data_IF_752078201840
#
_entry.id   IF_752078201840
#
_cell.length_a   1.000
_cell.length_b   1.000
_cell.length_c   1.000
_cell.angle_alpha   90.00
_cell.angle_beta   90.00
_cell.angle_gamma   90.00
#
_symmetry.space_group_name_H-M   'P 1'
#
loop_
_entity.id
_entity.type
_entity.pdbx_description
1 polymer ?
#
# COMPACT_ATOMS: atom_id res chain seq x y z
N UNK A 1 60.55 14.16 -1.35
CA UNK A 1 59.04 14.73 -0.75
C UNK A 1 58.34 13.52 -1.13
N UNK A 2 57.90 12.38 0.19
CA UNK A 2 57.26 11.71 0.63
C UNK A 2 55.72 11.88 0.23
N UNK A 3 54.75 11.77 -0.74
CA UNK A 3 53.25 11.59 -1.10
C UNK A 3 53.03 10.74 -0.21
N UNK A 4 52.27 10.76 0.92
CA UNK A 4 51.67 9.90 1.47
C UNK A 4 50.42 10.03 0.59
N UNK A 5 49.89 8.84 0.41
CA UNK A 5 48.66 8.27 0.20
C UNK A 5 47.66 7.78 1.52
N UNK A 6 47.28 9.04 1.64
CA UNK A 6 45.87 8.96 3.26
C UNK A 6 44.86 8.07 2.23
N UNK A 7 45.16 6.76 2.36
CA UNK A 7 43.95 5.47 2.39
C UNK A 7 42.82 6.68 2.56
N UNK A 8 41.15 6.36 2.02
CA UNK A 8 40.30 7.23 3.27
C UNK A 8 40.02 6.72 3.87
N UNK A 9 39.95 6.77 5.17
CA UNK A 9 39.26 5.75 6.15
C UNK A 9 37.93 5.73 5.72
N UNK A 10 37.11 4.65 5.75
CA UNK A 10 35.99 4.33 5.69
C UNK A 10 34.46 5.01 6.61
N UNK A 11 34.02 5.92 6.37
CA UNK A 11 32.92 6.76 7.00
C UNK A 11 32.02 5.99 7.58
N UNK A 12 32.41 5.77 9.22
CA UNK A 12 31.52 5.14 10.17
C UNK A 12 30.24 6.23 11.08
N UNK A 13 29.18 5.08 11.49
CA UNK A 13 28.64 6.06 12.59
C UNK A 13 27.79 5.13 13.22
N UNK A 14 28.47 5.57 14.99
CA UNK A 14 28.00 4.74 15.80
C UNK A 14 26.74 5.60 16.67
N UNK A 15 25.67 4.88 16.32
CA UNK A 15 24.26 5.56 16.83
C UNK A 15 24.00 4.17 17.76
N UNK A 16 22.52 4.45 18.73
CA UNK A 16 21.79 3.90 18.97
C UNK A 16 20.47 3.47 18.43
N UNK A 17 19.79 2.14 18.31
CA UNK A 17 18.60 1.79 17.34
C UNK A 17 18.00 1.62 18.36
N UNK A 18 16.83 2.14 17.69
CA UNK A 18 15.69 1.46 18.50
C UNK A 18 14.54 0.93 17.78
N UNK A 19 14.36 -0.43 17.87
CA UNK A 19 13.83 -1.29 17.06
C UNK A 19 12.59 -1.52 17.51
N UNK A 20 11.48 -1.17 16.61
CA UNK A 20 9.82 -1.59 16.98
C UNK A 20 9.54 -2.56 15.88
N UNK A 21 8.89 -3.68 16.48
CA UNK A 21 8.72 -4.85 15.64
C UNK A 21 7.14 -4.69 16.10
N UNK A 22 6.95 -4.68 14.79
CA UNK A 22 4.56 -5.03 14.76
C UNK A 22 4.65 -6.23 14.70
N UNK A 23 3.93 -6.60 15.43
CA UNK A 23 3.72 -7.97 15.34
C UNK A 23 2.00 -8.38 15.11
N UNK A 24 1.65 -9.48 14.67
CA UNK A 24 0.09 -9.50 14.65
C UNK A 24 -0.69 -10.80 15.05
N UNK A 25 -1.66 -10.77 16.16
CA UNK A 25 -2.05 -11.67 16.75
C UNK A 25 -3.71 -11.71 16.18
N UNK A 26 -3.67 -13.34 15.76
CA UNK A 26 -5.31 -13.42 14.97
C UNK A 26 -6.20 -13.59 16.55
N UNK A 27 -7.08 -12.68 16.30
CA UNK A 27 -7.87 -12.97 17.62
C UNK A 27 -9.09 -14.19 16.91
N UNK A 28 -9.03 -15.89 17.80
CA UNK A 28 -10.31 -16.26 17.49
C UNK A 28 -11.86 -15.80 17.62
N UNK A 29 -12.88 -16.04 16.53
CA UNK A 29 -13.93 -15.30 16.71
C UNK A 29 -14.60 -15.80 17.23
N UNK A 30 -15.15 -15.56 18.74
CA UNK A 30 -16.16 -15.82 19.14
C UNK A 30 -17.35 -15.69 19.09
N UNK A 31 -18.04 -16.38 18.03
CA UNK A 31 -19.29 -16.19 17.19
C UNK A 31 -19.00 -16.76 15.82
N UNK A 32 -19.73 -17.46 15.16
CA UNK A 32 -20.38 -18.08 13.69
C UNK A 32 -20.62 -16.15 13.05
N UNK A 33 -20.06 -16.23 12.22
CA UNK A 33 -20.21 -14.60 11.11
C UNK A 33 -19.41 -13.34 11.84
N UNK A 34 -18.56 -13.19 12.53
CA UNK A 34 -18.02 -12.13 12.81
C UNK A 34 -16.52 -12.10 11.96
N UNK A 35 -15.52 -11.43 11.48
CA UNK A 35 -14.50 -11.39 10.95
C UNK A 35 -13.89 -11.25 11.74
N UNK A 36 -12.36 -12.24 11.00
CA UNK A 36 -11.32 -12.32 12.32
C UNK A 36 -10.85 -10.83 12.42
N UNK A 37 -10.89 -10.04 13.63
CA UNK A 37 -10.29 -8.85 13.91
C UNK A 37 -8.18 -8.92 14.34
N UNK A 38 -7.38 -8.31 12.94
CA UNK A 38 -6.26 -8.51 13.90
C UNK A 38 -5.82 -7.90 15.28
N UNK A 39 -5.21 -8.05 15.81
CA UNK A 39 -4.50 -7.73 17.17
C UNK A 39 -2.98 -7.02 16.75
N UNK A 40 -2.40 -5.71 17.19
CA UNK A 40 -1.18 -5.20 17.01
C UNK A 40 -0.81 -5.21 17.94
N UNK A 41 0.55 -5.74 18.45
CA UNK A 41 1.54 -5.94 19.14
C UNK A 41 2.48 -5.25 19.17
N UNK A 42 2.71 -4.48 19.48
CA UNK A 42 4.43 -3.87 19.24
C UNK A 42 5.71 -4.08 20.48
N UNK A 43 6.86 -4.36 19.69
CA UNK A 43 7.61 -5.11 20.79
C UNK A 43 9.17 -3.83 20.25
N UNK A 44 9.64 -3.42 21.25
CA UNK A 44 10.66 -2.42 21.25
C UNK A 44 12.11 -3.05 21.91
N UNK A 45 13.12 -2.81 21.45
CA UNK A 45 14.17 -3.09 21.63
C UNK A 45 15.32 -2.39 20.92
N UNK A 46 16.57 -2.37 22.24
CA UNK A 46 17.20 -1.20 21.96
C UNK A 46 18.85 -1.89 21.85
N UNK A 47 19.57 -1.56 20.65
CA UNK A 47 20.69 -2.30 20.34
C UNK A 47 21.62 -0.20 19.64
N UNK A 48 23.17 -0.78 20.69
CA UNK A 48 24.27 0.07 19.53
C UNK A 48 24.58 -0.63 18.88
N UNK A 49 25.10 0.42 17.43
CA UNK A 49 25.33 -0.09 16.10
C UNK A 49 26.03 0.89 15.82
N UNK A 50 27.53 0.36 15.00
CA UNK A 50 27.80 1.02 14.05
C UNK A 50 27.72 0.98 12.56
N UNK A 51 26.86 1.71 11.91
CA UNK A 51 26.72 2.12 10.68
C UNK A 51 27.74 2.02 9.80
N UNK A 52 28.31 2.00 8.69
CA UNK A 52 28.62 2.17 7.15
C UNK A 52 28.06 1.72 5.90
N UNK A 53 28.73 2.32 4.74
CA UNK A 53 27.85 2.47 3.45
C UNK A 53 27.86 0.75 3.69
N UNK A 54 28.71 -0.06 3.63
CA UNK A 54 28.95 -1.55 2.86
C UNK A 54 28.16 -2.50 3.84
N UNK A 55 27.69 -2.13 5.06
CA UNK A 55 27.18 -2.86 6.19
C UNK A 55 25.51 -2.79 6.16
N UNK A 56 25.18 -3.11 5.39
CA UNK A 56 23.76 -3.48 4.98
C UNK A 56 23.24 -4.38 5.41
N UNK A 57 23.64 -5.83 4.67
CA UNK A 57 23.37 -7.20 5.04
C UNK A 57 23.54 -7.32 6.82
N UNK A 58 24.44 -7.10 7.03
CA UNK A 58 25.11 -7.16 8.69
C UNK A 58 24.28 -6.88 9.83
N UNK A 59 24.01 -5.31 9.49
CA UNK A 59 22.87 -3.90 9.95
C UNK A 59 21.16 -5.20 9.92
N UNK A 60 20.93 -5.64 9.22
CA UNK A 60 19.83 -6.01 8.81
C UNK A 60 19.67 -7.72 9.70
N UNK A 61 20.84 -8.23 9.50
CA UNK A 61 21.44 -9.55 10.55
C UNK A 61 21.23 -8.94 11.96
N UNK A 62 21.75 -7.90 12.30
CA UNK A 62 21.59 -7.41 14.21
C UNK A 62 20.14 -7.37 14.51
N UNK A 63 19.57 -6.88 13.52
CA UNK A 63 18.57 -6.49 13.84
C UNK A 63 17.42 -7.36 14.05
N UNK A 64 17.39 -8.52 13.18
CA UNK A 64 16.76 -10.09 13.50
C UNK A 64 17.27 -10.52 15.13
N UNK A 65 18.55 -10.46 15.26
CA UNK A 65 19.24 -10.96 15.93
C UNK A 65 18.53 -10.34 17.63
N UNK A 66 18.68 -9.37 17.81
CA UNK A 66 18.01 -7.98 18.87
C UNK A 66 16.29 -8.84 18.80
N UNK A 67 15.87 -8.90 17.96
CA UNK A 67 14.46 -9.62 17.95
C UNK A 67 14.39 -10.87 18.13
N UNK A 68 15.13 -11.75 18.09
CA UNK A 68 15.45 -13.04 18.58
C UNK A 68 14.74 -13.64 17.17
N UNK A 69 15.46 -13.18 16.07
CA UNK A 69 14.29 -14.06 14.88
C UNK A 69 15.04 -14.44 14.40
N UNK A 70 16.64 -14.37 14.28
CA UNK A 70 18.24 -14.81 13.74
C UNK A 70 17.56 -16.56 13.23
N UNK A 71 16.78 -17.12 14.03
CA UNK A 71 16.99 -18.74 13.77
C UNK A 71 15.99 -18.84 12.75
N UNK A 72 14.78 -18.12 12.77
CA UNK A 72 13.82 -18.44 12.28
C UNK A 72 13.67 -17.72 10.65
N UNK A 73 14.22 -16.28 10.56
CA UNK A 73 14.52 -15.85 9.47
C UNK A 73 16.48 -15.74 8.77
N UNK A 74 16.71 -15.91 7.84
CA UNK A 74 18.14 -15.65 7.37
C UNK A 74 18.01 -14.28 6.63
N UNK A 75 18.86 -13.33 6.74
CA UNK A 75 18.74 -12.28 5.60
C UNK A 75 20.10 -12.77 4.67
N UNK A 76 19.67 -12.62 3.53
CA UNK A 76 21.04 -13.13 2.15
C UNK A 76 20.66 -11.78 1.31
N UNK A 77 21.54 -11.87 0.55
CA UNK A 77 21.66 -11.13 -0.60
C UNK A 77 19.99 -10.90 -1.50
N UNK A 78 19.63 -12.15 -1.90
CA UNK A 78 18.48 -12.60 -2.49
C UNK A 78 17.61 -12.26 -1.52
N UNK A 79 17.52 -12.03 -0.16
CA UNK A 79 16.54 -12.22 1.03
C UNK A 79 16.62 -11.47 2.14
N UNK A 80 16.13 -10.16 1.56
CA UNK A 80 16.18 -8.91 2.82
C UNK A 80 15.05 -7.90 3.23
N UNK A 81 14.61 -7.86 4.14
CA UNK A 81 13.73 -7.01 4.00
C UNK A 81 13.70 -5.64 4.44
N UNK A 82 12.75 -5.13 3.88
CA UNK A 82 13.00 -3.58 4.27
C UNK A 82 12.15 -3.29 5.24
N UNK A 83 12.26 -2.07 6.03
CA UNK A 83 12.11 -0.81 7.07
C UNK A 83 11.75 0.45 6.80
N UNK A 84 11.24 0.88 7.76
CA UNK A 84 11.02 2.70 8.16
C UNK A 84 12.35 2.97 8.69
N UNK A 85 13.13 3.94 8.74
CA UNK A 85 13.59 4.62 10.21
C UNK A 85 12.83 6.36 9.84
N UNK A 86 13.37 6.58 11.37
CA UNK A 86 12.47 7.72 11.85
C UNK A 86 14.14 8.73 12.46
N UNK A 87 14.07 9.82 11.70
CA UNK A 87 15.11 10.80 12.77
C UNK A 87 14.94 12.30 12.48
N UNK A 88 14.82 13.03 13.49
CA UNK A 88 14.73 12.35 15.16
C UNK A 88 13.66 11.58 15.66
N UNK A 89 14.04 10.73 16.53
CA UNK A 89 13.44 10.04 17.26
C UNK A 89 11.53 10.80 17.68
N UNK A 90 11.62 11.59 17.98
CA UNK A 90 10.33 12.79 18.61
C UNK A 90 9.58 13.04 17.46
N UNK A 91 10.30 12.08 15.85
CA UNK A 91 9.36 12.63 14.67
C UNK A 91 7.93 11.87 14.77
N UNK A 92 6.92 12.37 14.37
CA UNK A 92 5.55 11.30 14.22
C UNK A 92 6.07 9.89 12.97
N UNK A 93 5.37 8.90 13.39
CA UNK A 93 5.64 7.80 12.76
C UNK A 93 5.48 7.49 11.02
N UNK A 94 4.44 8.71 10.81
CA UNK A 94 4.22 9.09 9.05
C UNK A 94 5.20 9.49 8.30
N UNK A 95 6.37 9.99 8.99
CA UNK A 95 7.11 11.14 8.27
C UNK A 95 8.31 9.88 8.23
N UNK A 96 8.46 8.53 8.99
CA UNK A 96 9.15 7.73 8.93
C UNK A 96 9.58 6.82 7.08
N UNK A 97 11.48 7.16 6.95
CA UNK A 97 11.40 7.35 5.63
C UNK A 97 11.58 5.37 5.56
N UNK A 98 10.91 4.88 4.19
CA UNK A 98 11.16 3.51 3.88
C UNK A 98 12.46 3.21 3.24
N UNK A 99 12.60 2.37 3.44
CA UNK A 99 14.43 1.88 3.07
C UNK A 99 13.87 0.16 2.77
N UNK A 100 13.94 0.11 1.76
CA UNK A 100 13.75 -1.23 0.75
C UNK A 100 15.39 -2.18 0.04
N UNK A 101 15.70 -0.70 -0.92
CA UNK A 101 17.32 -1.19 -1.46
C UNK A 101 18.71 -0.77 -0.45
N UNK A 102 19.46 -1.30 -1.01
CA UNK A 102 21.34 -0.82 -0.69
C UNK A 102 21.19 0.25 -0.67
N UNK A 103 20.58 0.84 -1.74
CA UNK A 103 20.82 2.72 -2.17
C UNK A 103 20.12 2.78 -1.55
N UNK A 104 18.77 2.99 -0.91
CA UNK A 104 17.94 3.70 0.24
C UNK A 104 18.66 3.34 1.73
N UNK A 105 19.47 2.26 1.79
CA UNK A 105 20.52 2.68 2.83
C UNK A 105 21.71 3.30 2.84
N UNK A 106 22.41 3.54 2.02
CA UNK A 106 23.19 4.52 1.61
C UNK A 106 23.00 5.46 1.79
N UNK A 107 21.60 5.97 1.35
CA UNK A 107 21.33 7.62 1.22
C UNK A 107 20.59 7.55 2.91
N UNK A 108 19.71 6.33 3.45
CA UNK A 108 19.99 6.69 5.29
C UNK A 108 21.04 6.72 5.81
N UNK A 109 22.34 6.09 5.60
CA UNK A 109 23.74 6.15 5.86
C UNK A 109 23.89 7.96 6.11
N UNK A 110 24.03 8.17 4.74
CA UNK A 110 24.55 9.81 4.06
C UNK A 110 23.79 10.76 5.13
N UNK A 111 22.17 10.51 4.67
CA UNK A 111 21.31 11.48 5.53
C UNK A 111 22.04 11.71 7.17
N UNK A 112 22.10 10.43 7.70
CA UNK A 112 22.41 10.38 9.35
C UNK A 112 24.14 11.08 9.79
N UNK A 113 24.52 11.01 8.53
CA UNK A 113 25.99 11.62 8.86
C UNK A 113 25.88 13.02 8.86
N UNK A 114 25.42 13.33 8.30
CA UNK A 114 25.36 15.10 8.18
C UNK A 114 24.75 15.78 9.68
N UNK A 115 24.17 14.31 10.76
CA UNK A 115 23.66 15.20 11.80
C UNK A 115 23.79 14.29 12.61
N UNK A 116 24.84 13.38 12.52
CA UNK A 116 25.88 12.38 13.95
C UNK A 116 24.48 12.12 14.75
N UNK A 117 23.43 11.74 14.53
CA UNK A 117 22.20 11.39 15.50
C UNK A 117 22.89 10.03 16.94
N UNK A 118 22.46 10.79 18.02
CA UNK A 118 22.98 9.84 19.22
C UNK A 118 21.69 8.56 18.99
N UNK A 119 20.68 8.59 18.69
CA UNK A 119 19.70 7.80 18.52
C UNK A 119 18.60 7.95 17.16
N UNK A 120 18.28 6.77 16.74
CA UNK A 120 17.75 6.65 15.27
C UNK A 120 16.30 5.58 15.57
N UNK A 121 15.30 5.39 15.23
CA UNK A 121 14.01 4.48 15.10
C UNK A 121 13.86 3.83 14.15
N UNK A 122 13.64 2.14 14.49
CA UNK A 122 13.86 1.50 13.28
C UNK A 122 12.47 1.00 13.31
N UNK A 123 11.31 0.88 12.52
CA UNK A 123 10.17 0.21 12.57
C UNK A 123 10.17 -0.67 11.65
N UNK A 124 10.19 -1.99 12.31
CA UNK A 124 9.99 -3.41 11.19
C UNK A 124 8.45 -3.93 11.51
N UNK A 125 7.88 -4.62 9.91
CA UNK A 125 6.86 -5.24 10.77
C UNK A 125 7.17 -6.59 9.99
N UNK A 126 6.11 -7.50 11.00
CA UNK A 126 6.44 -8.51 10.96
C UNK A 126 5.93 -9.39 9.46
N UNK A 127 4.64 -8.85 9.05
CA UNK A 127 4.52 -9.53 8.01
C UNK A 127 5.55 -9.21 6.63
N UNK A 128 6.58 -8.04 6.23
CA UNK A 128 7.59 -8.14 5.43
C UNK A 128 8.62 -9.01 5.86
N UNK A 129 9.17 -9.17 7.19
CA UNK A 129 9.97 -10.27 7.35
C UNK A 129 9.66 -11.36 6.67
N UNK A 130 8.54 -12.31 6.89
CA UNK A 130 7.81 -13.18 5.97
C UNK A 130 7.65 -13.24 5.12
N UNK A 131 6.84 -12.45 4.44
CA UNK A 131 7.13 -11.98 2.82
C UNK A 131 8.88 -12.54 2.27
N UNK A 132 9.59 -11.58 2.71
CA UNK A 132 10.76 -11.64 2.15
C UNK A 132 12.13 -12.44 2.17
N UNK A 133 11.55 -13.16 3.67
CA UNK A 133 12.73 -13.72 4.71
C UNK A 133 12.42 -15.20 4.45
N UNK A 134 10.71 -15.87 4.47
CA UNK A 134 10.46 -16.61 4.79
C UNK A 134 11.33 -18.10 4.09
N UNK A 135 11.41 -19.35 5.04
CA UNK A 135 12.32 -20.86 4.20
C UNK A 135 11.57 -20.83 3.26
N UNK A 136 11.82 -21.35 1.99
CA UNK A 136 11.28 -22.51 1.11
C UNK A 136 10.97 -23.83 2.00
N UNK A 137 9.56 -23.98 2.49
CA UNK A 137 9.79 -25.23 3.14
C UNK A 137 10.11 -26.25 2.08
N UNK A 138 11.05 -27.02 2.73
CA UNK A 138 11.42 -28.17 2.37
C UNK A 138 11.16 -29.27 3.40
N UNK A 139 9.52 -29.70 3.27
CA UNK A 139 9.25 -30.94 4.45
C UNK A 139 8.64 -30.53 5.35
N UNK A 140 6.78 -30.90 5.36
CA UNK A 140 5.86 -30.85 6.39
C UNK A 140 5.43 -29.78 7.20
N UNK A 141 4.27 -29.47 6.99
CA UNK A 141 3.27 -29.59 7.74
C UNK A 141 2.19 -28.78 7.18
N UNK A 142 1.30 -29.41 6.08
CA UNK A 142 0.25 -29.43 5.70
C UNK A 142 -0.51 -28.60 7.06
N UNK A 143 -1.15 -27.31 7.04
CA UNK A 143 -2.45 -26.93 7.50
C UNK A 143 -3.30 -26.66 6.74
N UNK A 144 -4.44 -27.60 6.25
CA UNK A 144 -5.81 -27.69 5.17
C UNK A 144 -5.91 -26.42 5.06
N UNK A 145 -6.19 -25.56 4.10
CA UNK A 145 -7.32 -24.61 3.07
C UNK A 145 -7.81 -25.82 3.07
N UNK A 146 -8.88 -26.24 3.75
CA UNK A 146 -9.95 -26.73 2.76
C UNK A 146 -11.27 -26.17 2.33
N UNK A 147 -11.28 -26.70 0.95
CA UNK A 147 -12.28 -26.07 0.14
C UNK A 147 -14.10 -25.94 0.40
N UNK A 148 -14.48 -25.29 0.17
CA UNK A 148 -15.99 -25.04 0.20
C UNK A 148 -16.88 -25.82 -1.03
N UNK A 149 -17.09 -27.10 -0.48
CA UNK A 149 -17.77 -28.21 -1.45
C UNK A 149 -19.15 -27.82 -1.00
N UNK A 150 -20.54 -27.25 -1.51
CA UNK A 150 -21.25 -27.10 -1.19
C UNK A 150 -22.14 -28.51 -1.50
N UNK A 151 -22.32 -29.30 -1.29
CA UNK A 151 -23.53 -30.61 -1.62
C UNK A 151 -24.70 -30.37 -0.68
N UNK A 152 -26.13 -30.88 -1.09
CA UNK A 152 -26.82 -30.62 -0.37
C UNK A 152 -27.78 -32.57 0.44
N UNK A 153 -28.27 -32.60 1.12
CA UNK A 153 -28.82 -33.16 1.71
C UNK A 153 -30.03 -34.48 1.15
N UNK A 154 -29.68 -35.55 0.85
CA UNK A 154 -30.77 -36.29 0.26
C UNK A 154 -30.89 -38.01 1.19
N UNK A 155 -31.89 -37.86 2.31
CA UNK A 155 -31.28 -38.97 3.17
C UNK A 155 -32.55 -40.51 2.02
N UNK A 156 -32.23 -41.40 1.98
CA UNK A 156 -33.31 -42.60 1.79
C UNK A 156 -32.56 -44.51 1.65
N UNK A 157 -32.38 -44.82 3.20
CA UNK A 157 -32.18 -45.86 2.78
C UNK A 157 -32.35 -47.73 2.03
N UNK A 158 -31.93 -48.94 2.22
CA UNK A 158 -32.03 -49.68 2.33
C UNK A 158 -31.98 -50.80 1.16
N UNK A 159 -30.95 -51.95 1.04
CA UNK A 159 -30.94 -53.05 0.38
C UNK A 159 -30.17 -53.75 0.22
N UNK A 160 -29.24 -54.96 0.71
CA UNK A 160 -28.23 -55.66 0.50
C UNK A 160 -27.99 -56.98 -0.88
N UNK A 161 -26.57 -57.06 -0.99
CA UNK A 161 -26.09 -58.00 -1.48
C UNK A 161 -24.76 -58.51 -2.28
N UNK A 162 -24.03 -59.09 -1.80
CA UNK A 162 -22.69 -59.75 -2.06
C UNK A 162 -22.90 -60.42 -3.59
N UNK A 163 -21.74 -61.02 -4.17
CA UNK A 163 -20.43 -60.62 -4.17
C UNK A 163 -20.03 -61.07 -5.48
N UNK A 164 -18.08 -60.68 -5.84
CA UNK A 164 -17.21 -61.28 -6.21
C UNK A 164 -16.90 -61.39 -7.80
N UNK A 165 -15.93 -61.81 -8.72
CA UNK A 165 -14.88 -60.62 -8.74
C UNK A 165 -14.24 -60.77 -10.48
N UNK A 166 -13.01 -60.46 -10.48
CA UNK A 166 -11.84 -61.35 -11.17
C UNK A 166 -11.25 -59.98 -12.20
N UNK A 167 -9.89 -59.70 -12.60
CA UNK A 167 -8.73 -59.73 -13.10
C UNK A 167 -8.71 -58.09 -14.19
N UNK A 168 -7.51 -58.13 -14.37
CA UNK A 168 -6.37 -56.44 -14.87
C UNK A 168 -6.71 -56.12 -16.21
N UNK A 169 -7.16 -55.07 -17.00
CA UNK A 169 -6.33 -55.06 -17.85
C UNK A 169 -5.58 -53.61 -17.95
N UNK A 170 -5.07 -53.35 -18.82
CA UNK A 170 -3.56 -52.54 -19.28
C UNK A 170 -4.25 -51.68 -20.72
N UNK A 171 -4.58 -50.70 -19.86
CA UNK A 171 -4.57 -49.37 -21.24
C UNK A 171 -3.94 -48.38 -21.00
N UNK A 172 -2.07 -48.51 -21.49
CA UNK A 172 -2.16 -46.87 -21.95
C UNK A 172 -2.86 -45.85 -22.64
N UNK A 173 -3.50 -44.84 -22.06
CA UNK A 173 -3.67 -43.53 -23.02
C UNK A 173 -3.59 -42.42 -22.56
N UNK A 174 -2.52 -42.03 -23.00
CA UNK A 174 -2.10 -40.68 -24.13
C UNK A 174 -2.57 -39.50 -23.17
N UNK A 175 -1.70 -38.43 -22.92
CA UNK A 175 -1.73 -37.27 -21.90
C UNK A 175 -2.04 -36.47 -23.23
N UNK A 176 -2.92 -35.69 -22.70
CA UNK A 176 -3.26 -34.40 -23.46
C UNK A 176 -3.44 -33.13 -22.02
N UNK A 177 -2.73 -31.94 -22.21
CA UNK A 177 -2.75 -31.01 -20.90
C UNK A 177 -3.93 -30.50 -21.20
N UNK A 178 -5.09 -30.37 -20.07
CA UNK A 178 -6.18 -29.83 -19.77
C UNK A 178 -5.49 -28.28 -19.98
N UNK A 179 -6.18 -27.53 -21.16
CA UNK A 179 -6.17 -25.65 -21.37
C UNK A 179 -6.87 -25.23 -19.67
N UNK A 180 -6.03 -24.72 -19.35
CA UNK A 180 -6.47 -23.87 -17.87
C UNK A 180 -7.35 -22.79 -18.35
N UNK A 181 -8.41 -22.83 -17.87
CA UNK A 181 -9.75 -22.15 -18.35
C UNK A 181 -9.42 -20.48 -18.15
N UNK A 182 -10.20 -19.67 -19.10
CA UNK A 182 -9.61 -18.06 -19.12
C UNK A 182 -10.59 -17.55 -17.75
N UNK A 183 -9.12 -16.35 -16.82
CA UNK A 183 -9.40 -15.63 -15.73
C UNK A 183 -9.87 -14.77 -16.38
N UNK A 184 -11.20 -13.88 -15.31
CA UNK A 184 -11.89 -13.26 -16.54
C UNK A 184 -11.00 -11.69 -16.19
N UNK A 185 -11.28 -11.37 -17.36
CA UNK A 185 -10.36 -9.84 -17.77
C UNK A 185 -11.27 -8.63 -17.18
N UNK A 186 -11.58 -8.74 -15.49
CA UNK A 186 -11.60 -7.08 -15.00
C UNK A 186 -10.40 -6.50 -15.15
N UNK A 187 -9.66 -5.93 -16.22
CA UNK A 187 -8.50 -5.20 -15.80
C UNK A 187 -8.60 -3.77 -16.25
N UNK A 188 -8.99 -2.97 -15.20
CA UNK A 188 -8.83 -1.22 -15.41
C UNK A 188 -7.38 -1.05 -16.02
N UNK A 189 -6.34 -1.97 -16.35
CA UNK A 189 -5.15 -1.54 -16.61
C UNK A 189 -5.06 -0.48 -17.77
N UNK A 190 -5.78 -0.66 -18.79
CA UNK A 190 -5.64 -0.57 -20.50
C UNK A 190 -6.26 1.20 -20.03
N UNK A 191 -7.02 1.67 -18.99
CA UNK A 191 -7.21 2.84 -18.94
C UNK A 191 -6.16 3.85 -18.08
N UNK A 192 -5.60 3.02 -16.69
CA UNK A 192 -4.47 3.73 -16.78
C UNK A 192 -3.39 4.27 -17.44
N UNK A 193 -3.05 2.93 -18.39
CA UNK A 193 -1.94 3.20 -19.02
C UNK A 193 -2.11 4.18 -19.77
N UNK A 194 -3.56 4.72 -20.66
CA UNK A 194 -4.13 5.47 -21.50
C UNK A 194 -4.00 7.24 -21.03
N UNK A 195 -4.44 6.64 -19.45
CA UNK A 195 -4.25 7.94 -18.98
C UNK A 195 -2.62 8.31 -18.82
N UNK A 196 -1.79 7.72 -19.06
CA UNK A 196 -0.31 7.85 -18.56
C UNK A 196 0.17 8.36 -19.71
N UNK A 197 -0.07 8.02 -21.20
CA UNK A 197 -0.07 8.32 -22.44
C UNK A 197 -0.25 9.50 -22.78
N UNK A 198 -1.51 10.22 -22.46
CA UNK A 198 -2.13 11.69 -22.60
C UNK A 198 -1.43 12.52 -21.63
N UNK A 199 -1.01 12.38 -20.21
CA UNK A 199 -0.14 13.09 -19.45
C UNK A 199 1.18 13.06 -19.80
N UNK A 200 1.26 11.82 -20.29
CA UNK A 200 2.84 11.74 -20.04
C UNK A 200 4.11 11.68 -21.36
N UNK A 201 3.19 11.46 -22.07
CA UNK A 201 3.69 11.10 -23.89
C UNK A 201 3.62 11.89 -24.71
N UNK A 202 2.31 12.93 -24.22
CA UNK A 202 1.48 13.91 -25.22
C UNK A 202 0.69 13.03 -26.46
N UNK A 203 0.12 12.09 -26.13
CA UNK A 203 -0.85 11.66 -27.07
C UNK A 203 -1.84 11.99 -26.78
N UNK A 204 -2.48 12.65 -27.33
CA UNK A 204 -3.55 13.15 -27.23
C UNK A 204 -4.57 12.57 -27.51
N UNK A 205 -5.95 12.44 -26.99
CA UNK A 205 -7.29 11.49 -26.73
C UNK A 205 -7.10 10.53 -26.59
N UNK A 206 -5.80 9.61 -25.88
CA UNK A 206 -5.70 8.29 -25.76
C UNK A 206 -7.16 7.85 -25.52
N UNK A 207 -7.55 8.28 -24.20
CA UNK A 207 -8.84 7.82 -23.21
C UNK A 207 -9.84 7.44 -24.69
N UNK A 208 -9.75 8.00 -25.17
CA UNK A 208 -11.43 7.52 -25.77
C UNK A 208 -11.25 6.22 -26.54
N UNK A 209 -9.82 5.98 -27.16
CA UNK A 209 -9.54 4.16 -27.43
C UNK A 209 -10.09 3.18 -26.33
N UNK A 210 -9.97 3.73 -25.43
CA UNK A 210 -10.38 2.64 -23.94
C UNK A 210 -10.81 1.52 -24.27
N UNK A 211 -12.25 1.88 -24.88
CA UNK A 211 -13.38 1.01 -25.13
C UNK A 211 -12.60 -0.35 -26.18
N UNK A 212 -12.09 0.23 -27.15
CA UNK A 212 -12.19 -0.08 -28.20
C UNK A 212 -10.69 -1.33 -28.17
N UNK A 213 -9.78 -0.64 -27.24
CA UNK A 213 -8.59 -1.58 -27.04
C UNK A 213 -8.71 -2.82 -26.53
N UNK A 214 -10.11 -2.78 -25.29
CA UNK A 214 -10.37 -3.53 -23.89
C UNK A 214 -11.58 -4.41 -24.42
N UNK A 215 -11.86 -4.21 -25.68
CA UNK A 215 -12.66 -5.56 -26.63
C UNK A 215 -12.13 -5.97 -27.63
N UNK A 216 -10.97 -5.67 -27.69
CA UNK A 216 -9.88 -6.55 -28.41
C UNK A 216 -8.94 -7.66 -27.31
N UNK A 217 -9.57 -7.15 -26.18
CA UNK A 217 -8.48 -8.01 -25.58
C UNK A 217 -6.81 -7.11 -25.08
N UNK A 218 -6.58 -5.79 -25.77
CA UNK A 218 -5.23 -5.70 -25.60
C UNK A 218 -4.73 -4.89 -24.59
N UNK A 219 -3.95 -5.57 -24.25
CA UNK A 219 -3.66 -4.99 -22.58
C UNK A 219 -2.14 -4.26 -22.64
N UNK A 220 -1.56 -3.26 -21.96
CA UNK A 220 -0.04 -2.93 -22.01
C UNK A 220 0.90 -3.94 -22.53
N UNK A 221 0.46 -5.09 -21.66
CA UNK A 221 1.31 -6.43 -21.14
C UNK A 221 1.93 -7.07 -22.61
N UNK A 222 0.86 -6.56 -23.83
CA UNK A 222 0.95 -7.12 -24.65
C UNK A 222 0.65 -6.38 -26.67
N UNK A 223 0.49 -5.55 -26.12
CA UNK A 223 0.86 -4.08 -26.78
C UNK A 223 2.08 -4.14 -28.04
N UNK A 224 2.63 -3.81 -27.05
CA UNK A 224 4.19 -4.16 -28.43
C UNK A 224 4.18 -5.01 -29.00
N UNK A 225 3.51 -6.23 -28.58
CA UNK A 225 3.44 -7.07 -30.23
C UNK A 225 2.04 -7.14 -30.77
N UNK A 226 1.54 -6.39 -30.50
CA UNK A 226 0.14 -6.20 -31.63
C UNK A 226 0.65 -5.94 -33.06
N UNK A 227 -0.05 -6.18 -34.60
CA UNK A 227 0.68 -5.83 -35.16
C UNK A 227 -0.16 -4.48 -35.44
N UNK A 228 0.76 -3.04 -36.12
CA UNK A 228 0.23 -1.62 -36.15
C UNK A 228 -0.83 -1.82 -36.59
N UNK A 229 -1.14 -2.54 -37.48
CA UNK A 229 -2.66 -2.24 -38.92
C UNK A 229 -3.46 -2.70 -37.64
N UNK A 230 -3.22 -3.60 -36.80
CA UNK A 230 -4.76 -3.70 -36.03
C UNK A 230 -5.48 -2.84 -34.89
N UNK A 231 -3.95 -1.78 -34.57
CA UNK A 231 -3.87 -0.91 -33.36
C UNK A 231 -4.41 0.62 -34.92
N UNK A 232 -4.35 0.49 -35.91
CA UNK A 232 -5.27 1.65 -36.77
C UNK A 232 -6.14 1.39 -37.32
N UNK A 233 -6.71 0.01 -37.21
CA UNK A 233 -8.01 -0.27 -37.54
C UNK A 233 -8.75 0.35 -36.45
N UNK A 234 -8.30 0.47 -35.27
CA UNK A 234 -9.14 1.14 -33.99
C UNK A 234 -8.87 3.03 -34.24
N UNK A 235 -8.49 3.24 -35.50
CA UNK A 235 -8.44 5.01 -35.84
C UNK A 235 -7.72 5.52 -34.78
N UNK A 236 -6.52 5.08 -34.28
CA UNK A 236 -6.08 5.39 -33.73
C UNK A 236 -4.48 5.70 -34.86
N UNK A 237 -4.16 6.84 -34.93
CA UNK A 237 -3.36 7.87 -35.78
C UNK A 237 -1.47 6.76 -35.61
N UNK A 238 -1.35 6.44 -36.81
CA UNK A 238 0.15 5.70 -36.77
C UNK A 238 1.18 6.44 -35.57
N UNK A 239 1.46 7.51 -35.61
CA UNK A 239 2.13 8.20 -34.73
C UNK A 239 2.37 7.63 -32.92
N UNK A 240 0.86 7.47 -32.47
CA UNK A 240 0.50 7.73 -31.17
C UNK A 240 0.70 5.63 -31.50
N UNK A 241 0.13 5.26 -32.23
CA UNK A 241 0.57 3.87 -32.22
C UNK A 241 2.07 3.11 -31.79
N UNK A 242 3.08 3.69 -32.80
CA UNK A 242 4.20 3.66 -32.53
C UNK A 242 4.49 4.09 -31.14
N UNK A 243 4.26 5.38 -30.50
CA UNK A 243 4.43 5.68 -28.95
C UNK A 243 3.88 4.64 -28.07
N UNK A 244 2.22 4.63 -28.16
CA UNK A 244 2.03 3.55 -27.10
C UNK A 244 2.58 2.39 -26.87
N UNK A 245 3.12 1.49 -28.72
CA UNK A 245 4.01 0.25 -28.43
C UNK A 245 4.83 0.89 -27.97
N UNK A 246 5.97 1.34 -27.72
CA UNK A 246 7.45 2.03 -27.52
C UNK A 246 7.25 1.67 -26.12
N UNK A 247 5.71 3.02 -25.47
CA UNK A 247 5.84 2.99 -24.04
C UNK A 247 5.57 1.42 -23.06
N UNK A 248 4.37 1.04 -23.29
CA UNK A 248 3.43 -0.01 -22.80
C UNK A 248 4.42 -1.43 -22.07
N UNK A 249 5.49 -1.67 -22.73
CA UNK A 249 6.15 -2.46 -21.80
C UNK A 249 6.71 -1.64 -20.75
N UNK A 250 7.49 -0.69 -20.94
CA UNK A 250 8.50 -0.42 -19.90
C UNK A 250 7.78 0.17 -19.05
N UNK A 251 6.41 0.81 -19.04
CA UNK A 251 5.21 1.58 -18.39
C UNK A 251 5.20 -0.38 -17.88
N UNK A 252 4.20 -0.86 -17.95
CA UNK A 252 3.94 -2.35 -17.57
C UNK A 252 4.56 -3.09 -16.63
N UNK A 253 6.03 -2.59 -16.75
CA UNK A 253 7.08 -3.60 -16.25
C UNK A 253 7.93 -2.64 -14.83
N UNK A 254 7.54 -1.18 -15.05
CA UNK A 254 7.81 -0.29 -14.55
C UNK A 254 6.91 -0.03 -13.23
N UNK A 255 7.28 0.81 -12.11
CA UNK A 255 6.74 0.85 -10.82
C UNK A 255 5.13 1.37 -11.24
N UNK A 256 5.19 2.13 -12.35
CA UNK A 256 4.54 2.66 -12.20
C UNK A 256 2.64 1.86 -12.29
N UNK A 257 3.14 0.68 -13.27
CA UNK A 257 1.96 -0.14 -13.56
C UNK A 257 1.65 -1.29 -12.14
N UNK A 258 2.57 -1.20 -11.24
CA UNK A 258 2.90 -2.05 -9.77
C UNK A 258 1.84 -1.41 -8.92
N UNK A 259 1.17 0.57 -9.18
CA UNK A 259 1.08 1.26 -7.95
C UNK A 259 -0.75 0.70 -7.99
N UNK A 260 -0.87 -0.16 -7.93
CA UNK A 260 -2.23 -0.67 -7.53
C UNK A 260 -2.75 -0.04 -6.42
N UNK A 261 -2.40 -0.19 -5.14
CA UNK A 261 -2.41 0.49 -4.26
C UNK A 261 -1.65 2.08 -4.13
N UNK A 262 -2.86 2.66 -4.03
CA UNK A 262 -2.82 4.13 -3.64
C UNK A 262 -1.29 4.55 -2.93
N UNK A 263 -0.41 4.94 -3.57
CA UNK A 263 0.48 5.86 -3.15
C UNK A 263 0.71 6.61 -3.99
N UNK A 264 -0.10 8.28 -3.47
CA UNK A 264 -0.25 9.04 -3.99
C UNK A 264 1.40 9.68 -4.31
N UNK A 265 1.93 9.63 -5.32
CA UNK A 265 3.32 9.99 -5.87
C UNK A 265 3.26 11.76 -6.23
N UNK A 266 4.21 11.69 -5.27
CA UNK A 266 4.88 13.29 -5.83
C UNK A 266 5.52 13.10 -7.34
N UNK A 267 5.15 14.50 -7.97
CA UNK A 267 5.77 14.28 -8.87
C UNK A 267 6.43 16.18 -8.24
N UNK A 268 7.51 16.29 -8.57
CA UNK A 268 8.48 17.36 -8.37
C UNK A 268 8.15 17.68 -9.77
N UNK A 269 7.95 19.61 -9.78
CA UNK A 269 8.06 20.88 -10.13
C UNK A 269 6.65 20.86 -10.71
N UNK A 270 6.08 21.40 -9.84
CA UNK A 270 5.31 23.12 -9.97
C UNK A 270 5.22 23.58 -8.16
N UNK A 271 5.73 24.51 -8.91
CA UNK A 271 5.54 25.95 -7.62
C UNK A 271 4.79 25.79 -5.69
N UNK A 272 4.76 26.07 -5.04
CA UNK A 272 5.01 25.54 -3.75
C UNK A 272 3.54 25.88 -3.12
N UNK A 273 2.49 24.79 -3.56
CA UNK A 273 1.11 24.16 -2.71
C UNK A 273 1.63 23.61 -1.67
N UNK A 274 1.26 25.05 -1.06
CA UNK A 274 0.95 24.70 0.68
C UNK A 274 0.24 23.82 0.81
N UNK A 275 0.17 22.77 1.32
CA UNK A 275 -0.52 21.43 1.86
C UNK A 275 -1.44 22.47 2.78
N UNK A 276 -2.87 22.47 2.62
CA UNK A 276 -3.72 23.96 3.76
C UNK A 276 -3.93 22.58 4.87
N UNK A 277 -3.65 22.97 6.04
CA UNK A 277 -4.00 22.40 7.10
C UNK A 277 -5.18 22.28 7.57
N UNK A 278 -5.68 21.18 7.46
CA UNK A 278 -7.31 20.48 7.69
C UNK A 278 -7.68 20.20 8.75
N UNK A 279 -8.31 21.03 9.55
CA UNK A 279 -9.08 21.32 10.84
C UNK A 279 -10.69 20.51 11.37
N UNK A 280 -10.76 19.39 12.07
CA UNK A 280 -11.33 18.53 12.60
C UNK A 280 -12.57 19.55 12.91
N UNK A 281 -14.13 19.36 12.56
CA UNK A 281 -15.39 19.84 13.20
C UNK A 281 -16.02 18.87 13.47
N UNK A 282 -17.31 19.14 14.16
CA UNK A 282 -18.15 18.88 14.88
C UNK A 282 -19.57 19.21 14.29
N UNK A 283 -20.75 19.14 14.00
CA UNK A 283 -21.46 19.78 14.28
C UNK A 283 -22.40 19.27 15.10
N UNK A 284 -23.36 19.78 15.96
CA UNK A 284 -23.76 19.58 17.08
C UNK A 284 -25.37 20.14 17.13
N UNK A 285 -26.61 19.50 16.92
CA UNK A 285 -28.00 19.80 16.93
C UNK A 285 -28.40 20.03 18.33
N UNK A 286 -29.19 21.00 18.74
CA UNK A 286 -30.01 20.93 20.32
C UNK A 286 -30.89 21.07 19.63
N UNK A 287 -32.34 20.85 20.03
CA UNK A 287 -33.92 20.83 20.67
C UNK A 287 -34.28 21.97 21.25
N UNK A 288 -35.38 22.67 21.34
CA UNK A 288 -35.59 23.78 21.84
C UNK A 288 -35.63 24.06 23.69
N UNK A 289 -35.90 22.43 23.89
CA UNK A 289 -35.09 22.12 25.48
C UNK A 289 -33.31 22.46 25.79
N UNK A 290 -32.88 22.66 24.39
CA UNK A 290 -31.33 22.51 25.19
C UNK A 290 -30.51 21.05 24.89
N UNK A 291 -31.24 20.06 24.69
CA UNK A 291 -30.74 18.63 24.27
C UNK A 291 -29.99 18.58 23.39
N UNK A 292 -29.07 17.49 23.50
CA UNK A 292 -28.37 17.35 22.05
C UNK A 292 -29.39 16.09 21.21
N UNK A 293 -29.71 16.30 20.40
CA UNK A 293 -30.52 15.69 19.32
C UNK A 293 -29.73 14.79 17.92
N UNK A 294 -28.47 15.24 17.75
CA UNK A 294 -27.74 14.91 16.94
C UNK A 294 -26.27 15.27 17.23
N UNK A 295 -25.13 14.35 15.68
CA UNK A 295 -23.76 15.23 15.75
C UNK A 295 -23.19 14.23 14.40
N UNK A 296 -22.28 15.05 13.54
CA UNK A 296 -21.67 14.57 12.70
C UNK A 296 -20.34 15.34 12.93
N UNK A 297 -19.15 14.61 12.09
CA UNK A 297 -17.91 14.63 11.97
C UNK A 297 -17.88 14.85 10.76
N UNK A 298 -16.58 16.43 10.63
CA UNK A 298 -16.28 16.74 8.89
C UNK A 298 -15.00 16.69 9.16
N UNK A 299 -14.15 16.85 8.12
CA UNK A 299 -12.85 17.68 8.15
C UNK A 299 -13.09 18.83 7.34
N UNK A 300 -12.56 19.95 7.48
CA UNK A 300 -12.78 21.38 6.82
C UNK A 300 -11.37 22.18 6.92
N UNK A 301 -11.30 23.37 5.15
CA UNK A 301 -10.18 23.95 6.21
C UNK A 301 -10.60 24.87 7.16
N UNK A 302 -9.29 25.96 8.00
CA UNK A 302 -9.00 26.55 8.66
C UNK A 302 -10.15 27.57 9.11
N UNK A 303 -11.24 27.66 9.80
CA UNK A 303 -12.31 28.51 9.96
C UNK A 303 -12.05 30.05 9.50
N UNK A 304 -13.00 30.99 8.92
CA UNK A 304 -12.18 31.97 8.50
C UNK A 304 -13.55 33.35 8.95
N UNK A 305 -13.10 34.65 9.51
CA UNK A 305 -13.82 35.23 9.58
C UNK A 305 -15.02 35.56 8.86
N UNK A 306 -16.16 35.70 9.47
CA UNK A 306 -16.95 36.14 8.21
C UNK A 306 -18.03 37.35 8.70
N UNK A 307 -18.18 38.17 8.27
CA UNK A 307 -18.48 40.14 8.50
C UNK A 307 -20.27 39.24 8.38
N UNK A 308 -20.96 39.46 9.77
CA UNK A 308 -22.59 39.27 10.34
C UNK A 308 -22.33 38.31 10.73
N UNK A 309 -23.83 38.05 11.55
CA UNK A 309 -23.78 36.51 11.96
C UNK A 309 -23.99 35.68 10.89
N UNK A 310 -23.29 34.67 11.26
CA UNK A 310 -23.19 33.47 10.62
C UNK A 310 -24.80 33.04 9.94
N UNK A 311 -24.25 33.23 8.60
CA UNK A 311 -25.73 33.65 8.12
C UNK A 311 -26.71 32.15 7.55
N UNK A 312 -25.68 30.87 7.90
CA UNK A 312 -26.43 29.64 7.47
C UNK A 312 -26.81 28.29 8.79
N UNK A 313 -26.53 29.02 9.89
CA UNK A 313 -26.76 28.15 11.18
C UNK A 313 -27.90 27.77 11.08
N UNK A 314 -28.34 26.81 10.98
CA UNK A 314 -29.80 26.67 11.31
C UNK A 314 -30.25 26.65 13.14
N UNK A 315 -31.33 27.14 13.42
CA UNK A 315 -31.92 27.39 14.69
C UNK A 315 -31.52 26.02 15.28
N UNK A 316 -30.39 26.32 16.49
CA UNK A 316 -29.97 24.74 17.07
C UNK A 316 -28.83 23.95 16.87
N UNK A 317 -28.05 24.59 15.58
CA UNK A 317 -27.07 23.94 15.17
C UNK A 317 -25.72 24.50 16.05
N UNK A 318 -25.18 24.17 16.38
CA UNK A 318 -23.59 24.63 16.64
C UNK A 318 -22.64 23.90 16.17
N UNK A 319 -21.52 24.57 16.09
CA UNK A 319 -20.07 24.02 15.49
C UNK A 319 -19.39 23.93 15.86
N UNK A 320 -18.38 23.30 16.54
CA UNK A 320 -17.20 22.80 17.63
C UNK A 320 -16.11 22.02 16.61
N UNK A 321 -14.83 22.93 17.02
CA UNK A 321 -13.59 22.02 16.10
C UNK A 321 -12.32 21.42 16.92
N UNK A 322 -11.95 20.83 17.22
CA UNK A 322 -10.60 20.15 17.89
C UNK A 322 -9.78 21.00 17.48
N UNK A 323 -9.34 21.27 18.95
CA UNK A 323 -8.47 22.21 19.47
C UNK A 323 -7.24 21.08 19.67
N UNK A 324 -6.34 21.13 19.11
CA UNK A 324 -5.05 20.21 18.83
C UNK A 324 -4.35 20.60 20.27
N UNK A 325 -4.11 21.92 20.56
CA UNK A 325 -3.45 22.56 21.41
C UNK A 325 -4.03 22.32 23.06
N UNK A 326 -5.58 22.39 22.98
CA UNK A 326 -6.45 21.99 24.09
C UNK A 326 -6.19 20.36 24.47
N UNK A 327 -6.15 19.68 22.82
CA UNK A 327 -6.33 18.15 22.83
C UNK A 327 -7.89 17.91 23.04
N UNK A 328 -9.03 19.18 23.24
CA UNK A 328 -10.39 19.04 23.35
C UNK A 328 -10.99 19.87 22.04
N UNK A 329 -12.34 19.33 22.25
CA UNK A 329 -13.41 19.93 21.48
C UNK A 329 -13.75 21.18 22.21
N UNK A 330 -13.69 22.38 21.23
CA UNK A 330 -14.13 23.69 21.72
C UNK A 330 -15.33 24.09 20.81
N UNK A 331 -15.79 25.21 21.52
CA UNK A 331 -17.35 25.82 20.42
C UNK A 331 -16.07 26.66 19.19
N UNK A 332 -16.67 27.05 18.27
CA UNK A 332 -16.42 27.71 17.44
C UNK A 332 -17.02 29.30 17.45
N UNK A 333 -15.85 30.19 17.51
CA UNK A 333 -15.82 31.70 18.05
C UNK A 333 -17.15 32.54 17.29
N UNK A 334 -18.11 33.11 17.89
CA UNK A 334 -18.73 33.85 17.23
C UNK A 334 -18.58 34.98 16.19
N UNK A 335 -18.71 34.91 15.14
CA UNK A 335 -17.81 35.30 13.76
C UNK A 335 -17.16 34.34 12.78
N UNK A 336 -17.16 33.47 13.39
CA UNK A 336 -16.28 32.70 12.45
C UNK A 336 -16.91 31.10 11.79
N UNK A 337 -16.76 30.87 10.56
CA UNK A 337 -17.35 29.76 9.94
C UNK A 337 -16.13 28.86 9.39
N UNK A 338 -16.24 27.46 9.52
CA UNK A 338 -15.82 26.59 8.51
C UNK A 338 -16.01 27.01 6.62
N UNK A 339 -14.74 26.90 6.44
CA UNK A 339 -14.85 27.41 4.67
C UNK A 339 -15.47 25.35 4.59
N UNK A 340 -16.46 25.10 3.87
CA UNK A 340 -17.10 23.88 3.23
C UNK A 340 -16.34 24.02 1.86
N UNK A 341 -15.85 22.76 1.16
CA UNK A 341 -15.58 22.86 -0.15
C UNK A 341 -17.07 22.24 -0.39
N UNK A 342 -17.64 23.39 -1.50
CA UNK A 342 -18.93 22.56 -1.97
C UNK A 342 -18.54 21.64 -2.81
N UNK A 343 -19.18 20.36 -2.01
CA UNK A 343 -19.43 19.24 -2.48
C UNK A 343 -20.10 19.26 -4.42
N UNK A 344 -19.68 19.10 -5.31
CA UNK A 344 -19.97 19.27 -6.63
C UNK A 344 -21.34 18.17 -6.26
N UNK A 345 -22.68 18.94 -6.44
CA UNK A 345 -24.14 18.32 -6.33
C UNK A 345 -23.92 18.31 -8.06
N UNK A 346 -23.67 16.51 -8.43
CA UNK A 346 -24.05 15.98 -9.48
C UNK A 346 -25.81 15.32 -9.33
N UNK A 347 -26.58 16.34 -9.00
CA UNK A 347 -27.99 15.94 -9.58
C UNK A 347 -28.39 15.18 -10.69
N UNK A 348 -28.33 13.74 -10.67
CA UNK A 348 -28.94 13.30 -11.77
C UNK A 348 -30.06 13.41 -11.89
N UNK A 349 -30.55 14.15 -13.15
CA UNK A 349 -32.07 14.02 -13.76
C UNK A 349 -32.23 13.14 -14.57
#
# INVERSE_FOLDING_TARGET
>A
MSEGSQTPEPETLNTKLVIQLTLYKTKDATGKSKKKTEEKEVKTKELAFTLTNDNYLAFLSAVLAKLSLDTQYKVTDKKRFGFKYLYPVSKVARDAVDVETEEDYVDMFSALCDHTPEKIKILVDMKQIRRSCARSRVGASDDEDEADGDEEDVETANGPQTPMPTAPHTRCLSSAPAMASPVPYTSTLPKRFLEYSEHSLGIHHTTIYEHSIQAKGYGPDILHKVPNKDLEELNIPAGDVICLKDASLPWFTGPLAKSGKRKRATREDVEPVVKKKTIQYEKRWYDTHGEQTGGSQFNGHPFIPVEGNNPDLEEGLEIWYYCEARQDWAQLPPGFAPVQDEANDDTFD
#
